data_IF_306087580042
#
_entry.id   IF_306087580042
#
_cell.length_a   1.000
_cell.length_b   1.000
_cell.length_c   1.000
_cell.angle_alpha   90.00
_cell.angle_beta   90.00
_cell.angle_gamma   90.00
#
_symmetry.space_group_name_H-M   'P 1'
#
loop_
_entity.id
_entity.type
_entity.pdbx_description
1 polymer ?
#
# COMPACT_ATOMS: atom_id res chain seq x y z
N UNK A 1 -6.74 -9.81 19.26
CA UNK A 1 -7.51 -8.83 19.91
C UNK A 1 -6.20 -7.20 19.96
N UNK A 2 -6.16 -5.93 19.10
CA UNK A 2 -5.74 -5.61 19.53
C UNK A 2 -5.56 -4.70 20.69
N UNK A 3 -4.56 -4.41 21.45
CA UNK A 3 -4.15 -4.02 22.59
C UNK A 3 -4.22 -2.90 22.62
N UNK A 4 -5.35 -2.28 22.90
CA UNK A 4 -5.57 -0.84 22.72
C UNK A 4 -4.61 -0.20 23.56
N UNK A 5 -3.80 0.67 23.04
CA UNK A 5 -2.45 1.91 23.40
C UNK A 5 -2.95 2.96 23.71
N UNK A 6 -3.19 3.66 24.69
CA UNK A 6 -4.61 4.78 24.78
C UNK A 6 -5.44 4.55 24.52
N UNK A 7 -6.19 4.09 24.70
CA UNK A 7 -7.92 3.85 24.36
C UNK A 7 -8.48 3.69 22.74
N UNK A 8 -7.12 3.90 22.13
CA UNK A 8 -7.17 3.99 20.51
C UNK A 8 -7.39 2.54 19.77
N UNK A 9 -8.68 1.97 18.81
CA UNK A 9 -8.37 0.94 18.49
C UNK A 9 -7.79 1.54 16.96
N UNK A 10 -7.07 0.60 16.30
CA UNK A 10 -6.60 0.66 14.99
C UNK A 10 -7.56 0.33 14.01
N UNK A 11 -8.32 0.74 13.37
CA UNK A 11 -9.21 0.52 12.17
C UNK A 11 -8.93 0.38 11.04
N UNK A 12 -7.54 1.06 10.25
CA UNK A 12 -6.96 1.48 8.68
C UNK A 12 -5.85 1.27 8.87
N UNK A 13 -5.04 0.36 8.15
CA UNK A 13 -3.96 0.45 7.72
C UNK A 13 -3.74 0.76 6.24
N UNK A 14 -2.46 0.99 5.43
CA UNK A 14 -1.85 1.07 4.48
C UNK A 14 -1.26 0.01 4.16
N UNK A 15 -0.73 -0.76 3.20
CA UNK A 15 0.22 -1.12 2.11
C UNK A 15 0.21 -0.79 0.77
N UNK A 16 1.45 -0.24 0.30
CA UNK A 16 1.69 0.59 -0.83
C UNK A 16 2.02 -0.62 -1.98
N UNK A 17 1.55 -0.26 -3.28
CA UNK A 17 2.63 -1.31 -4.28
C UNK A 17 2.33 -0.38 -5.40
N UNK A 18 3.73 -0.97 -6.15
CA UNK A 18 4.13 0.18 -7.16
C UNK A 18 5.14 -0.65 -8.08
N UNK A 19 6.02 -0.24 -9.09
CA UNK A 19 6.23 -0.71 -9.99
C UNK A 19 8.03 -0.95 -9.30
N UNK A 20 8.71 -2.27 -9.66
CA UNK A 20 8.11 -3.49 -9.90
C UNK A 20 7.24 -4.23 -9.40
N UNK A 21 5.88 -4.58 -9.36
CA UNK A 21 4.98 -4.94 -8.12
C UNK A 21 5.19 -6.01 -7.45
N UNK A 22 6.37 -7.13 -8.46
CA UNK A 22 6.56 -8.27 -7.06
C UNK A 22 7.25 -8.23 -6.41
N UNK A 23 7.58 -6.71 -6.25
CA UNK A 23 8.51 -6.44 -4.79
C UNK A 23 7.49 -6.37 -3.36
N UNK A 24 6.20 -5.88 -3.92
CA UNK A 24 5.15 -5.13 -2.62
C UNK A 24 4.69 -6.90 -2.01
N UNK A 25 4.90 -7.72 -2.71
CA UNK A 25 4.17 -9.26 -2.42
C UNK A 25 4.85 -9.30 -0.85
N UNK A 26 5.86 -9.05 -0.30
CA UNK A 26 6.54 -9.10 1.58
C UNK A 26 5.29 -8.42 1.99
N UNK A 27 5.61 -7.07 2.08
CA UNK A 27 4.44 -6.12 2.23
C UNK A 27 3.34 -6.81 2.32
N UNK A 28 2.44 -7.13 0.95
CA UNK A 28 1.16 -7.27 1.29
C UNK A 28 1.18 -8.51 2.38
N UNK A 29 1.70 -9.27 2.04
CA UNK A 29 1.90 -10.67 3.42
C UNK A 29 1.62 -10.25 4.70
N UNK A 30 2.41 -9.33 5.25
CA UNK A 30 2.09 -8.62 6.04
C UNK A 30 1.63 -7.86 6.59
N UNK A 31 1.18 -7.08 5.32
CA UNK A 31 -0.62 -6.30 5.62
C UNK A 31 -1.41 -6.95 6.04
N UNK A 32 -1.62 -8.31 4.76
CA UNK A 32 -2.92 -9.36 4.91
C UNK A 32 -2.71 -10.20 6.79
N UNK A 33 -2.02 -10.42 7.13
CA UNK A 33 -1.45 -11.04 8.57
C UNK A 33 -2.35 -10.05 9.36
N UNK A 34 -1.82 -8.55 9.32
CA UNK A 34 -2.01 -7.65 10.04
C UNK A 34 -3.41 -7.87 10.38
N UNK A 35 -4.11 -7.10 9.54
CA UNK A 35 -6.11 -7.25 8.87
C UNK A 35 -6.50 -8.04 9.54
N UNK A 36 -6.24 -9.84 9.26
CA UNK A 36 -6.87 -11.07 9.67
C UNK A 36 -6.44 -11.33 11.04
N UNK A 37 -5.59 -10.97 11.99
CA UNK A 37 -5.44 -10.97 13.41
C UNK A 37 -5.73 -10.02 13.90
N UNK A 38 -6.31 -8.61 13.28
CA UNK A 38 -6.36 -7.70 14.77
C UNK A 38 -7.84 -6.87 13.68
N UNK A 39 -8.27 -7.55 12.88
CA UNK A 39 -9.78 -7.38 12.91
C UNK A 39 -10.08 -5.93 11.85
N UNK A 40 -8.65 -5.30 10.88
CA UNK A 40 -8.76 -3.89 10.59
C UNK A 40 -9.07 -3.70 8.78
N UNK A 41 -9.38 -2.83 8.56
CA UNK A 41 -9.39 -2.45 7.50
C UNK A 41 -8.10 -2.33 6.31
N UNK A 42 -8.24 -3.41 5.66
CA UNK A 42 -6.61 -3.18 4.78
C UNK A 42 -7.01 -2.03 3.37
N UNK A 43 -6.38 -1.45 3.29
CA UNK A 43 -6.29 -0.28 2.20
C UNK A 43 -4.96 -0.46 1.02
N UNK A 44 -5.21 -0.78 0.55
CA UNK A 44 -4.13 -1.33 -0.79
C UNK A 44 -4.28 -0.49 -1.84
N UNK A 45 -2.87 0.92 -1.69
CA UNK A 45 -2.52 1.61 -2.11
C UNK A 45 -1.59 1.71 -3.60
N UNK A 46 -1.98 1.36 -5.08
CA UNK A 46 -1.29 0.72 -6.57
C UNK A 46 -0.92 2.61 -6.64
N UNK A 47 0.40 2.84 -6.95
CA UNK A 47 1.06 4.07 -7.19
C UNK A 47 1.17 3.64 -8.90
N UNK A 48 0.77 4.20 -9.60
CA UNK A 48 1.69 4.49 -11.28
C UNK A 48 2.42 5.77 -11.49
N UNK A 49 3.69 5.83 -11.42
CA UNK A 49 4.45 6.70 -11.30
C UNK A 49 4.62 7.06 -12.55
N UNK A 50 3.71 8.78 -12.48
CA UNK A 50 4.27 8.99 -13.87
C UNK A 50 3.47 10.66 -13.69
N UNK A 51 3.22 11.61 -14.51
CA UNK A 51 2.76 12.95 -14.00
C UNK A 51 1.44 13.49 -14.68
N UNK A 52 0.56 11.55 -14.81
CA UNK A 52 -0.95 11.61 -14.85
C UNK A 52 -1.50 11.93 -14.15
N UNK A 53 -2.55 12.92 -14.12
CA UNK A 53 -3.86 13.09 -13.15
C UNK A 53 -4.55 12.24 -13.90
N UNK A 54 -5.15 10.92 -13.29
CA UNK A 54 -5.84 10.27 -13.71
C UNK A 54 -7.37 10.12 -13.79
N UNK A 55 -7.40 11.41 -13.39
CA UNK A 55 -9.23 12.26 -13.95
C UNK A 55 -8.93 12.98 -14.91
N UNK A 56 -7.80 13.32 -15.99
CA UNK A 56 -8.37 14.06 -17.02
C UNK A 56 -9.08 13.48 -18.04
N UNK A 57 -10.01 14.63 -18.78
CA UNK A 57 -10.96 14.23 -19.83
C UNK A 57 -10.24 12.98 -20.94
N UNK A 58 -9.05 13.53 -20.91
CA UNK A 58 -8.08 13.10 -22.00
C UNK A 58 -6.61 12.40 -21.38
N UNK A 59 -6.33 11.16 -21.06
CA UNK A 59 -5.22 11.02 -20.47
C UNK A 59 -4.22 10.57 -21.56
N UNK A 60 -2.99 10.64 -21.23
CA UNK A 60 -2.56 9.60 -22.53
C UNK A 60 -2.48 8.28 -22.73
N UNK A 61 -2.96 7.84 -23.75
CA UNK A 61 -3.02 6.22 -23.73
C UNK A 61 -2.50 5.19 -23.21
N UNK A 62 -0.59 5.45 -23.02
CA UNK A 62 -0.06 4.77 -22.04
C UNK A 62 -0.24 4.36 -20.66
N UNK A 63 -1.04 5.85 -20.12
CA UNK A 63 -2.32 5.83 -18.95
C UNK A 63 -2.85 5.09 -18.38
N UNK A 64 -3.53 5.30 -19.61
CA UNK A 64 -5.04 4.50 -19.65
C UNK A 64 -4.75 3.18 -19.35
N UNK A 65 -3.70 2.36 -20.43
CA UNK A 65 -3.48 0.83 -20.23
C UNK A 65 -2.84 0.58 -18.82
N UNK A 66 -1.72 1.66 -18.40
CA UNK A 66 -1.36 0.87 -17.15
C UNK A 66 -2.27 1.19 -15.96
N UNK A 67 -3.14 2.19 -16.15
CA UNK A 67 -4.47 1.71 -14.92
C UNK A 67 -5.43 0.27 -15.02
N UNK A 68 -5.66 0.39 -16.13
CA UNK A 68 -6.51 -1.15 -16.57
C UNK A 68 -5.50 -2.09 -15.92
N UNK A 69 -4.66 -2.25 -16.12
CA UNK A 69 -3.11 -3.16 -15.62
C UNK A 69 -3.28 -3.26 -14.23
N UNK A 70 -2.87 -2.00 -13.59
CA UNK A 70 -3.12 -2.05 -12.32
C UNK A 70 -4.46 -2.24 -11.18
N UNK A 71 -5.49 -1.94 -11.96
CA UNK A 71 -7.44 -2.48 -11.85
C UNK A 71 -7.45 -3.77 -11.70
N UNK A 72 -7.02 -4.29 -12.93
CA UNK A 72 -6.73 -5.63 -13.18
C UNK A 72 -6.04 -6.36 -12.28
N UNK A 73 -4.49 -6.16 -11.85
CA UNK A 73 -4.39 -6.59 -10.92
C UNK A 73 -4.96 -6.46 -9.75
N UNK A 74 -5.12 -5.44 -9.17
CA UNK A 74 -5.86 -5.09 -7.65
C UNK A 74 -7.41 -6.27 -7.53
N UNK A 75 -8.12 -6.52 -8.83
CA UNK A 75 -9.67 -7.49 -8.80
C UNK A 75 -8.41 -8.87 -8.42
N UNK A 76 -7.66 -9.31 -9.01
CA UNK A 76 -6.77 -10.78 -8.95
C UNK A 76 -6.60 -10.52 -7.26
N UNK A 77 -5.92 -9.89 -7.27
CA UNK A 77 -5.35 -9.48 -5.66
C UNK A 77 -6.46 -9.73 -4.30
N UNK A 78 -7.44 -8.56 -5.24
CA UNK A 78 -8.11 -9.23 -4.09
C UNK A 78 -8.98 -10.50 -3.98
N UNK A 79 -9.22 -11.13 -5.12
CA UNK A 79 -9.77 -11.96 -5.00
C UNK A 79 -9.49 -13.43 -4.46
N UNK A 80 -8.37 -13.47 -4.33
CA UNK A 80 -6.57 -14.40 -4.12
C UNK A 80 -6.54 -14.36 -2.70
N UNK A 81 -7.29 -13.00 -2.47
CA UNK A 81 -6.53 -12.54 -0.43
C UNK A 81 -7.83 -12.99 0.20
N UNK A 82 -9.18 -13.26 -0.37
CA UNK A 82 -10.44 -13.35 0.22
C UNK A 82 -10.80 -15.07 -0.03
N UNK A 83 -10.48 -15.59 -1.13
CA UNK A 83 -10.14 -17.25 -0.94
C UNK A 83 -8.89 -18.04 0.07
N UNK A 84 -8.25 -17.30 0.26
CA UNK A 84 -7.20 -17.57 1.06
C UNK A 84 -7.46 -17.55 2.44
N UNK A 85 -8.30 -16.74 2.29
CA UNK A 85 -8.80 -16.20 4.17
C UNK A 85 -9.44 -17.54 4.56
N UNK A 86 -9.07 -18.01 5.64
CA UNK A 86 -10.23 -18.60 6.32
C UNK A 86 -11.28 -18.26 6.31
N UNK A 87 -12.74 -19.34 6.21
CA UNK A 87 -13.95 -19.11 6.37
C UNK A 87 -14.59 -18.10 7.76
N UNK A 88 -13.94 -18.03 8.24
CA UNK A 88 -14.30 -17.30 10.02
C UNK A 88 -13.84 -15.91 9.94
N UNK A 89 -13.17 -15.30 8.88
CA UNK A 89 -13.22 -13.97 9.17
C UNK A 89 -12.26 -13.20 7.46
N UNK A 90 -13.14 -12.79 6.94
CA UNK A 90 -13.24 -11.99 5.33
C UNK A 90 -12.45 -11.02 5.83
N UNK A 91 -11.41 -10.27 4.73
CA UNK A 91 -11.25 -8.40 5.65
C UNK A 91 -11.44 -7.76 4.71
N UNK A 92 -11.46 -6.64 5.42
CA UNK A 92 -12.47 -5.47 4.94
C UNK A 92 -11.56 -4.76 4.13
N UNK A 93 -11.26 -5.51 2.45
CA UNK A 93 -10.18 -4.79 1.36
C UNK A 93 -10.91 -3.59 1.01
N UNK A 94 -10.50 -2.25 0.90
CA UNK A 94 -10.31 -0.96 -0.62
C UNK A 94 -9.08 -0.78 -1.22
N UNK A 95 -9.31 -0.82 -2.88
CA UNK A 95 -7.88 -0.78 -3.14
C UNK A 95 -8.31 0.78 -4.06
N UNK A 96 -7.07 1.36 -4.12
CA UNK A 96 -7.36 2.61 -4.63
C UNK A 96 -5.89 3.00 -5.72
N UNK A 97 -6.15 3.78 -6.58
CA UNK A 97 -5.23 3.95 -8.00
C UNK A 97 -5.02 5.48 -8.07
N UNK A 98 -3.47 5.13 -7.60
CA UNK A 98 -2.97 7.12 -7.71
C UNK A 98 -1.59 6.92 -8.87
N UNK A 99 -1.99 8.57 -9.25
CA UNK A 99 -0.52 8.47 -9.90
C UNK A 99 0.29 9.83 -9.54
N UNK A 100 1.67 9.39 -9.35
CA UNK A 100 2.59 10.25 -8.64
C UNK A 100 3.76 9.97 -9.39
N UNK A 101 4.84 11.00 -9.71
CA UNK A 101 6.15 11.02 -10.07
C UNK A 101 6.95 11.27 -8.12
N UNK A 102 6.46 11.51 -7.36
CA UNK A 102 6.92 11.77 -6.01
C UNK A 102 6.43 10.78 -5.06
N UNK A 103 6.20 9.49 -5.33
CA UNK A 103 5.67 8.51 -4.60
C UNK A 103 5.75 8.10 -3.02
N UNK A 104 6.85 9.21 -2.45
CA UNK A 104 6.80 9.17 -1.01
C UNK A 104 5.51 10.14 -0.64
N UNK A 105 5.87 11.15 -1.42
CA UNK A 105 4.72 12.54 -1.13
C UNK A 105 3.36 11.69 -1.12
N UNK A 106 3.04 11.01 -2.62
CA UNK A 106 1.46 10.08 -2.37
C UNK A 106 1.54 9.67 -1.82
N UNK A 107 1.79 9.22 -1.06
CA UNK A 107 1.71 7.52 0.25
C UNK A 107 1.97 8.29 1.43
N UNK A 108 1.99 9.63 1.63
CA UNK A 108 2.51 10.26 3.15
C UNK A 108 0.69 11.28 2.92
N UNK A 109 0.26 11.79 2.15
CA UNK A 109 -0.61 12.33 2.02
C UNK A 109 -2.02 11.85 1.85
N UNK A 110 -1.83 10.25 1.51
CA UNK A 110 -3.15 9.76 1.32
C UNK A 110 -3.50 9.06 2.39
N UNK A 111 -2.14 9.22 3.30
CA UNK A 111 -2.42 8.33 4.94
C UNK A 111 -3.23 9.72 5.56
N UNK A 112 -2.37 10.32 5.53
CA UNK A 112 -3.05 11.45 6.11
C UNK A 112 -4.60 11.97 6.11
N UNK A 113 -4.54 12.03 4.89
CA UNK A 113 -6.12 12.20 3.85
C UNK A 113 -7.07 11.17 4.24
N UNK A 114 -6.80 10.07 4.23
CA UNK A 114 -7.71 8.83 4.60
C UNK A 114 -7.46 8.40 5.73
N UNK A 115 -6.98 9.20 7.37
CA UNK A 115 -6.67 8.65 8.61
C UNK A 115 -6.37 7.01 8.75
N UNK A 116 -5.07 6.74 7.91
CA UNK A 116 -4.97 5.77 8.24
C UNK A 116 -3.67 5.80 9.36
N UNK A 117 -3.55 4.78 9.81
CA UNK A 117 -3.39 4.22 11.12
C UNK A 117 -1.59 3.66 11.33
N UNK A 118 -1.39 3.06 10.41
CA UNK A 118 -0.42 2.03 10.01
C UNK A 118 0.17 2.18 8.81
N UNK A 119 1.27 2.82 8.58
CA UNK A 119 1.75 2.18 7.05
C UNK A 119 2.83 1.20 6.77
N UNK A 120 2.73 -0.17 5.62
CA UNK A 120 3.11 -1.18 5.83
C UNK A 120 4.04 -0.96 4.44
N UNK A 121 5.45 -0.73 4.18
CA UNK A 121 6.08 -0.43 3.21
C UNK A 121 7.16 -1.36 3.33
N UNK A 122 7.64 -2.06 2.05
CA UNK A 122 8.78 -2.45 1.65
C UNK A 122 10.21 -1.91 1.65
N UNK A 123 11.33 -1.98 2.53
CA UNK A 123 12.65 -1.59 2.23
C UNK A 123 13.17 -1.06 1.19
N UNK A 124 13.11 -2.14 0.48
CA UNK A 124 14.12 -2.15 -0.84
C UNK A 124 13.02 -2.15 -2.09
N UNK A 125 13.69 -1.13 -2.92
CA UNK A 125 13.65 -0.94 -4.57
C UNK A 125 14.62 -2.05 -5.33
N UNK A 126 15.09 -2.28 -6.43
CA UNK A 126 15.80 -2.88 -7.04
C UNK A 126 17.55 -2.39 -6.78
N UNK A 127 17.64 -2.34 -5.57
CA UNK A 127 19.11 -1.68 -5.69
C UNK A 127 19.85 -3.45 -5.43
N UNK A 128 20.53 -3.40 -5.89
CA UNK A 128 21.32 -4.62 -5.71
C UNK A 128 22.73 -4.97 -4.35
N UNK A 129 22.74 -3.30 -3.73
CA UNK A 129 23.83 -2.96 -2.38
C UNK A 129 23.05 -4.16 -1.60
N UNK A 130 24.04 -4.69 -1.09
CA UNK A 130 24.02 -5.95 0.22
C UNK A 130 24.09 -5.24 1.38
N UNK A 131 24.05 -3.60 1.27
CA UNK A 131 23.96 -3.01 2.91
C UNK A 131 22.76 -2.64 2.95
N UNK A 132 22.32 -2.45 4.32
CA UNK A 132 21.15 -2.31 5.24
C UNK A 132 20.52 -0.63 5.40
N UNK A 133 20.37 -0.55 3.65
CA UNK A 133 19.94 0.89 3.24
C UNK A 133 18.25 0.50 3.28
N UNK A 134 17.91 1.41 3.71
CA UNK A 134 16.29 1.77 3.80
C UNK A 134 16.22 2.41 2.01
N UNK A 135 15.62 1.84 0.90
CA UNK A 135 15.25 2.38 0.26
C UNK A 135 14.70 4.23 0.17
N UNK A 136 14.89 4.70 -0.66
CA UNK A 136 14.76 6.17 -0.85
C UNK A 136 12.93 6.14 -0.66
N UNK A 137 12.32 6.14 -1.29
CA UNK A 137 10.70 5.87 -0.54
C UNK A 137 10.67 5.44 0.63
N UNK A 138 10.99 4.72 0.45
CA UNK A 138 10.70 3.82 2.36
C UNK A 138 11.28 5.05 3.67
N UNK A 139 12.45 5.35 3.28
CA UNK A 139 13.26 6.26 3.95
C UNK A 139 12.52 7.70 4.49
N UNK A 140 11.65 8.35 3.21
CA UNK A 140 11.06 9.41 2.94
C UNK A 140 9.89 9.33 3.66
N UNK A 141 8.85 8.24 3.52
CA UNK A 141 8.06 7.72 4.39
C UNK A 141 8.29 7.86 5.69
N UNK A 142 9.18 7.08 5.98
CA UNK A 142 9.09 6.90 7.69
C UNK A 142 8.81 8.61 7.94
N UNK A 143 10.70 9.25 7.59
CA UNK A 143 10.42 10.42 8.04
C UNK A 143 9.19 11.39 7.88
N UNK A 144 8.72 11.18 6.82
CA UNK A 144 7.20 12.59 6.91
C UNK A 144 5.81 11.89 7.34
N UNK A 145 5.94 10.62 7.37
CA UNK A 145 4.51 9.89 7.97
C UNK A 145 4.01 10.55 9.07
N UNK A 146 2.59 10.90 9.11
CA UNK A 146 2.05 11.05 10.68
C UNK A 146 1.32 9.85 11.76
N UNK A 147 1.99 8.82 11.31
CA UNK A 147 1.54 7.58 11.78
C UNK A 147 2.82 6.85 11.69
N UNK A 148 3.01 5.29 12.59
CA UNK A 148 3.55 4.87 12.56
C UNK A 148 3.91 3.92 11.47
N UNK A 149 4.93 3.68 11.02
CA UNK A 149 5.43 2.74 9.86
C UNK A 149 6.43 1.32 10.44
N UNK A 150 5.77 0.05 9.52
CA UNK A 150 5.73 -0.60 9.60
C UNK A 150 6.99 -0.87 7.89
N UNK A 151 8.24 -1.32 8.32
CA UNK A 151 9.18 -1.59 6.95
C UNK A 151 9.52 -2.46 6.96
N UNK A 152 9.16 -3.82 5.68
CA UNK A 152 9.36 -4.98 5.80
C UNK A 152 10.79 -5.17 4.74
N UNK A 153 11.37 -6.31 4.86
CA UNK A 153 12.41 -6.79 4.00
C UNK A 153 12.26 -8.13 2.79
#
# INVERSE_FOLDING_TARGET
MFKVIEGRTFSKILVTVYEPRKFAEVALNYAIKVAQDYDVRLVILYIIRGNANLQTVNPPSHIVQLKKDAQSYLVKLSEKIQKDSSKAKTIRIKTEIIASIRIADAIVSYAKDNHIELIIIRTRGTSKLKSIVLGSVASDVVRHAHCPVLTVK
#
